data_IF_767179059930
#
_entry.id   IF_767179059930
#
_cell.length_a   1.000
_cell.length_b   1.000
_cell.length_c   1.000
_cell.angle_alpha   90.00
_cell.angle_beta   90.00
_cell.angle_gamma   90.00
#
_symmetry.space_group_name_H-M   'P 1'
#
loop_
_entity.id
_entity.type
_entity.pdbx_description
1 polymer ?
#
# COMPACT_ATOMS: atom_id res chain seq x y z
N UNK A 1 -19.93 -4.22 3.96
CA UNK A 1 -19.65 -3.22 3.34
C UNK A 1 -19.92 -3.25 2.22
N UNK A 2 -19.71 -4.14 1.51
CA UNK A 2 -20.05 -3.97 -0.33
C UNK A 2 -21.75 -4.09 -0.33
N UNK A 3 -22.54 -4.29 0.48
CA UNK A 3 -23.95 -3.66 0.64
C UNK A 3 -24.71 -2.44 0.75
N UNK A 4 -23.58 -1.59 1.31
CA UNK A 4 -23.83 0.12 1.93
C UNK A 4 -23.21 0.71 1.04
N UNK A 5 -21.35 1.12 1.36
CA UNK A 5 -21.17 1.54 0.71
C UNK A 5 -20.18 1.01 -0.76
N UNK A 6 -19.83 2.46 -2.16
CA UNK A 6 -18.90 2.20 -3.13
C UNK A 6 -17.00 1.87 -2.43
N UNK A 7 -17.11 2.05 -0.78
CA UNK A 7 -15.64 2.16 -0.70
C UNK A 7 -15.54 1.08 0.23
N UNK A 8 -15.63 -0.48 0.43
CA UNK A 8 -15.80 -1.34 1.31
C UNK A 8 -14.09 -1.88 1.37
N UNK A 9 -13.33 -1.04 0.32
CA UNK A 9 -11.82 -1.18 0.20
C UNK A 9 -11.24 -0.54 0.95
N UNK A 10 -11.77 0.88 1.31
CA UNK A 10 -11.49 2.12 2.48
C UNK A 10 -11.44 1.33 4.06
N UNK A 11 -12.44 0.66 4.17
CA UNK A 11 -12.76 0.10 5.39
C UNK A 11 -11.65 -1.12 5.65
N UNK A 12 -11.54 -2.03 4.55
CA UNK A 12 -10.31 -3.11 4.81
C UNK A 12 -9.05 -2.41 5.56
N UNK A 13 -8.72 -1.64 4.73
CA UNK A 13 -7.53 -0.54 4.46
C UNK A 13 -7.30 0.01 5.75
N UNK A 14 -8.27 0.71 6.05
CA UNK A 14 -8.17 0.92 7.67
C UNK A 14 -8.06 -0.46 8.93
N UNK A 15 -8.86 -1.12 9.17
CA UNK A 15 -8.75 -2.47 9.51
C UNK A 15 -7.31 -3.17 9.51
N UNK A 16 -6.89 -3.53 8.33
CA UNK A 16 -5.73 -4.67 7.84
C UNK A 16 -4.64 -3.67 8.22
N UNK A 17 -4.56 -2.21 8.04
CA UNK A 17 -3.34 -1.37 8.61
C UNK A 17 -3.24 -1.39 10.12
N UNK A 18 -3.79 -1.57 10.66
CA UNK A 18 -4.13 -1.07 12.12
C UNK A 18 -2.98 -1.59 12.74
N UNK A 19 -2.12 -2.58 12.00
CA UNK A 19 -0.92 -3.33 13.01
C UNK A 19 0.22 -2.43 12.66
N UNK A 20 0.40 -1.06 11.66
CA UNK A 20 1.20 -0.07 11.94
C UNK A 20 1.34 0.87 13.12
N UNK A 21 0.19 1.25 13.73
CA UNK A 21 -0.29 2.17 14.88
C UNK A 21 0.18 1.03 16.06
N UNK A 22 -0.18 -0.23 16.25
CA UNK A 22 0.29 -1.28 17.31
C UNK A 22 1.43 -1.35 17.28
N UNK A 23 2.04 -2.01 16.29
CA UNK A 23 3.69 -2.44 16.00
C UNK A 23 4.46 -1.16 16.87
N UNK A 24 4.14 0.22 16.16
CA UNK A 24 4.86 1.30 16.61
C UNK A 24 4.49 1.46 18.42
N UNK A 25 3.43 1.23 18.96
CA UNK A 25 3.59 1.71 20.42
C UNK A 25 3.45 0.14 21.23
N UNK A 26 3.70 -0.87 20.56
CA UNK A 26 4.41 -1.89 21.25
C UNK A 26 5.88 -1.98 21.36
N UNK A 27 7.02 -1.27 20.07
CA UNK A 27 8.23 -0.97 20.07
C UNK A 27 8.67 0.11 20.97
N UNK A 28 8.08 1.01 21.06
CA UNK A 28 8.04 2.55 21.26
C UNK A 28 8.01 2.89 22.81
N UNK A 29 6.68 1.85 23.47
CA UNK A 29 6.46 2.71 24.62
C UNK A 29 5.23 3.71 24.15
N UNK A 30 4.76 4.09 23.15
CA UNK A 30 4.41 5.24 23.03
C UNK A 30 3.69 5.82 21.43
N UNK A 31 2.67 6.46 21.20
CA UNK A 31 2.31 6.49 19.49
C UNK A 31 2.47 8.62 19.33
N UNK A 32 3.48 7.93 18.47
CA UNK A 32 4.01 9.14 17.45
C UNK A 32 3.54 9.03 16.34
N UNK A 33 2.38 9.58 16.28
CA UNK A 33 1.35 10.02 15.46
C UNK A 33 2.49 10.85 13.96
N UNK A 34 3.66 11.45 14.15
CA UNK A 34 4.21 12.53 13.28
C UNK A 34 4.91 11.11 11.88
N UNK A 35 4.98 9.97 12.73
CA UNK A 35 6.00 8.37 12.26
C UNK A 35 4.34 7.46 11.55
N UNK A 36 3.89 6.99 12.69
CA UNK A 36 3.30 6.44 12.43
C UNK A 36 1.23 6.30 11.57
N UNK A 37 1.45 7.72 11.67
CA UNK A 37 0.18 8.60 11.03
C UNK A 37 0.78 8.46 9.68
N UNK A 38 1.03 8.59 9.42
CA UNK A 38 1.86 8.67 7.75
C UNK A 38 1.89 7.23 7.35
N UNK A 39 2.65 6.75 8.27
CA UNK A 39 2.84 4.99 7.89
C UNK A 39 1.71 4.14 7.15
N UNK A 40 0.40 4.50 9.05
CA UNK A 40 -1.08 3.93 8.51
C UNK A 40 -1.47 4.77 7.46
N UNK A 41 -1.76 6.39 7.14
CA UNK A 41 -2.29 6.39 6.02
C UNK A 41 -1.92 5.75 4.65
N UNK A 42 -0.46 5.37 4.25
CA UNK A 42 0.21 5.24 3.02
C UNK A 42 -0.23 3.79 3.33
N UNK A 43 -0.30 2.93 4.08
CA UNK A 43 -1.25 1.19 4.09
C UNK A 43 -2.31 1.62 3.91
N UNK A 44 -2.75 2.29 3.84
CA UNK A 44 -4.64 2.43 3.61
C UNK A 44 -4.90 3.04 2.07
N UNK A 45 -3.88 3.77 1.88
CA UNK A 45 -3.61 3.57 -0.16
C UNK A 45 -3.01 2.69 -0.43
N UNK A 46 -2.35 1.75 0.20
CA UNK A 46 -1.72 1.06 -0.44
C UNK A 46 -2.64 0.18 -0.97
N UNK A 47 -3.67 0.05 0.25
CA UNK A 47 -4.51 -1.21 0.16
C UNK A 47 -5.95 -1.21 -0.38
N UNK A 48 -6.09 0.73 -0.97
CA UNK A 48 -7.38 0.95 -2.08
C UNK A 48 -6.30 0.50 -3.63
N UNK A 49 -5.29 0.67 -3.58
CA UNK A 49 -4.53 -0.16 -4.96
C UNK A 49 -4.83 -1.21 -5.23
N UNK A 50 -3.99 -2.39 -4.39
CA UNK A 50 -4.02 -3.71 -4.98
C UNK A 50 -5.27 -4.15 -4.65
N UNK A 51 -6.19 -3.95 -3.75
CA UNK A 51 -7.62 -4.59 -3.69
C UNK A 51 -8.62 -3.68 -4.12
N UNK A 52 -8.28 -2.59 -5.07
CA UNK A 52 -9.50 -2.32 -6.24
C UNK A 52 -9.26 -2.99 -7.54
N UNK A 53 -7.78 -3.13 -7.81
CA UNK A 53 -7.32 -3.84 -9.07
C UNK A 53 -7.97 -5.54 -8.61
N UNK A 54 -7.60 -6.08 -7.31
CA UNK A 54 -8.80 -7.19 -7.05
C UNK A 54 -10.39 -7.05 -7.79
N UNK A 55 -10.85 -5.88 -7.04
CA UNK A 55 -12.01 -5.82 -7.45
C UNK A 55 -12.31 -5.80 -8.42
N UNK A 56 -11.44 -5.74 -9.61
CA UNK A 56 -11.82 -5.77 -10.98
C UNK A 56 -11.84 -7.18 -11.60
N UNK A 57 -11.30 -7.76 -10.83
CA UNK A 57 -11.62 -9.42 -11.30
C UNK A 57 -13.05 -9.60 -10.72
N UNK A 58 -13.61 -9.28 -9.78
CA UNK A 58 -15.02 -9.72 -9.75
C UNK A 58 -15.83 -8.78 -9.98
N UNK A 59 -15.49 -7.84 -11.25
CA UNK A 59 -16.56 -6.82 -11.32
C UNK A 59 -17.52 -7.00 -12.03
N UNK A 60 -18.01 -8.15 -12.61
CA UNK A 60 -19.31 -8.92 -13.41
C UNK A 60 -20.14 -9.52 -12.49
N UNK A 61 -19.40 -10.25 -11.48
CA UNK A 61 -20.08 -10.70 -10.31
C UNK A 61 -20.95 -9.85 -9.18
N UNK A 62 -19.57 -8.99 -9.04
CA UNK A 62 -20.23 -7.73 -8.18
C UNK A 62 -21.66 -7.28 -8.64
N UNK A 63 -21.65 -7.12 -10.22
CA UNK A 63 -22.55 -6.23 -10.81
C UNK A 63 -24.11 -6.98 -10.89
N UNK A 64 -23.81 -8.42 -11.14
CA UNK A 64 -25.03 -10.03 -11.09
C UNK A 64 -25.75 -9.53 -9.84
N UNK A 65 -24.98 -9.60 -8.19
CA UNK A 65 -25.02 -9.82 -7.50
C UNK A 65 -26.08 -8.19 -6.59
N UNK A 66 -25.57 -7.23 -7.23
CA UNK A 66 -26.10 -6.00 -6.79
C UNK A 66 -25.39 -5.57 -5.72
N UNK A 67 -23.83 -5.89 -5.34
CA UNK A 67 -22.87 -5.38 -4.46
C UNK A 67 -22.02 -4.19 -5.46
N UNK A 68 -21.10 -3.50 -4.05
CA UNK A 68 -20.63 -2.23 -4.56
C UNK A 68 -19.06 -2.06 -4.48
N UNK A 69 -18.13 -1.78 -4.79
CA UNK A 69 -16.75 -1.22 -4.78
C UNK A 69 -16.34 -0.55 -5.62
N UNK A 70 -15.40 -0.07 -5.30
CA UNK A 70 -14.09 0.71 -6.05
C UNK A 70 -14.24 0.66 -7.33
N UNK A 71 -13.92 -0.78 -7.95
CA UNK A 71 -13.87 -0.68 -9.60
C UNK A 71 -15.09 -0.70 -9.98
N UNK A 72 -16.02 -0.73 -9.65
CA UNK A 72 -17.59 -0.29 -9.85
C UNK A 72 -17.72 1.58 -9.77
N UNK A 73 -17.31 2.11 -9.05
CA UNK A 73 -17.25 3.59 -8.86
C UNK A 73 -16.24 4.10 -9.67
N UNK A 74 -15.11 3.86 -9.61
CA UNK A 74 -14.16 4.37 -9.89
C UNK A 74 -14.30 3.76 -12.07
N UNK A 75 -15.08 3.13 -12.57
CA UNK A 75 -14.98 2.46 -13.65
C UNK A 75 -13.76 2.69 -14.66
N UNK A 76 -13.89 3.44 -15.47
CA UNK A 76 -12.73 3.98 -16.30
C UNK A 76 -11.62 5.11 -15.74
N UNK A 77 -11.92 5.49 -14.96
CA UNK A 77 -11.14 6.46 -14.19
C UNK A 77 -10.61 5.78 -13.09
N UNK A 78 -10.41 4.15 -12.87
CA UNK A 78 -9.74 3.43 -12.39
C UNK A 78 -8.63 3.79 -12.35
N UNK A 79 -7.34 3.97 -13.50
CA UNK A 79 -6.16 4.17 -14.09
C UNK A 79 -5.59 5.71 -12.59
N UNK A 80 -6.32 6.49 -13.15
CA UNK A 80 -6.05 7.66 -12.01
C UNK A 80 -6.08 7.93 -10.75
N UNK A 81 -7.15 7.08 -10.43
CA UNK A 81 -7.51 6.68 -8.63
C UNK A 81 -6.75 5.85 -7.94
N UNK A 82 -6.35 4.97 -8.61
CA UNK A 82 -4.64 3.98 -8.34
C UNK A 82 -3.95 5.14 -8.34
N UNK A 83 -3.75 5.65 -9.30
CA UNK A 83 -2.18 6.49 -9.46
C UNK A 83 -2.11 7.68 -8.20
N UNK A 84 -3.36 8.02 -8.26
CA UNK A 84 -3.82 9.00 -6.95
C UNK A 84 -2.54 8.28 -5.56
N UNK A 85 -3.71 7.40 -5.35
CA UNK A 85 -3.22 6.13 -3.87
C UNK A 85 -1.96 5.89 -4.26
N UNK A 86 -1.84 5.34 -5.13
CA UNK A 86 -0.09 5.05 -5.21
C UNK A 86 0.60 6.03 -4.88
N UNK A 87 0.33 6.96 -5.15
CA UNK A 87 1.28 8.34 -5.08
C UNK A 87 1.66 8.98 -3.89
N UNK A 88 0.06 8.58 -3.03
CA UNK A 88 -0.32 9.24 -1.57
C UNK A 88 0.41 8.04 -0.72
N UNK A 89 0.68 6.79 -1.34
CA UNK A 89 1.13 5.82 -0.58
C UNK A 89 2.98 5.96 -0.35
N UNK A 90 3.55 5.70 -1.70
CA UNK A 90 4.86 6.35 -1.76
C UNK A 90 5.30 7.64 -0.92
N UNK A 91 4.73 8.98 -0.93
CA UNK A 91 4.94 10.14 -0.10
C UNK A 91 4.79 9.58 1.52
N UNK A 92 3.72 9.01 1.74
CA UNK A 92 3.50 8.70 3.02
C UNK A 92 4.10 7.79 3.56
N UNK A 93 4.57 7.01 2.73
CA UNK A 93 6.29 6.13 3.25
C UNK A 93 7.89 6.60 3.37
N UNK A 94 7.64 7.41 2.47
CA UNK A 94 8.93 8.55 2.46
C UNK A 94 8.72 9.42 3.80
N UNK A 95 7.70 10.38 4.07
CA UNK A 95 7.59 11.26 4.87
C UNK A 95 7.78 9.96 6.45
N UNK A 96 7.11 9.10 6.40
CA UNK A 96 7.38 8.59 7.62
C UNK A 96 8.78 8.18 7.95
N UNK A 97 9.53 7.62 6.98
CA UNK A 97 10.85 7.91 6.68
C UNK A 97 11.35 8.97 7.49
N UNK A 98 11.44 10.14 6.59
CA UNK A 98 12.10 11.02 6.92
C UNK A 98 11.92 11.75 8.56
N UNK A 99 10.34 11.27 9.10
CA UNK A 99 10.08 11.55 10.58
C UNK A 99 10.73 10.75 11.63
N UNK A 100 11.31 9.39 10.59
CA UNK A 100 12.08 8.45 11.62
C UNK A 100 12.93 8.56 11.32
N UNK A 101 14.04 9.64 10.54
CA UNK A 101 15.86 9.53 10.38
C UNK A 101 16.51 8.48 9.55
N UNK A 102 15.25 8.00 8.62
CA UNK A 102 15.74 7.22 7.84
C UNK A 102 16.75 7.02 7.07
N UNK A 103 17.71 6.63 6.53
CA UNK A 103 18.79 7.08 5.62
C UNK A 103 18.55 6.36 4.36
N UNK A 104 19.56 6.38 3.45
CA UNK A 104 19.91 6.49 2.10
C UNK A 104 19.26 5.23 1.69
N UNK A 105 19.82 3.82 2.24
CA UNK A 105 18.79 2.55 1.81
C UNK A 105 17.41 2.29 1.72
N UNK A 106 16.93 3.36 2.80
CA UNK A 106 15.27 3.40 3.18
C UNK A 106 14.48 3.63 1.95
N UNK A 107 15.10 4.73 1.35
CA UNK A 107 14.69 5.64 0.26
C UNK A 107 15.26 5.15 -0.99
N UNK A 108 16.39 4.57 -1.38
CA UNK A 108 16.49 3.96 -2.81
C UNK A 108 15.50 2.66 -3.06
N UNK A 109 15.38 1.75 -1.44
CA UNK A 109 15.02 0.37 -1.79
C UNK A 109 13.72 0.45 -1.47
N UNK A 110 13.42 0.79 -0.66
CA UNK A 110 11.22 1.06 0.39
C UNK A 110 11.27 2.10 -0.53
N UNK A 111 11.12 3.31 -0.67
CA UNK A 111 10.50 4.14 -1.47
C UNK A 111 10.76 3.81 -3.06
N UNK A 112 12.10 4.20 -3.69
CA UNK A 112 11.86 4.52 -4.87
C UNK A 112 11.57 2.91 -5.19
N UNK A 113 12.38 2.00 -4.63
CA UNK A 113 11.56 0.73 -5.31
C UNK A 113 10.17 0.18 -5.15
N UNK A 114 9.62 0.42 -4.59
CA UNK A 114 8.03 0.16 -4.62
C UNK A 114 6.90 1.32 -5.14
N UNK A 115 7.83 2.29 -5.42
CA UNK A 115 7.14 3.59 -6.37
C UNK A 115 7.43 2.67 -8.05
N UNK A 116 8.56 2.14 -8.12
CA UNK A 116 8.93 1.73 -9.80
C UNK A 116 7.47 0.33 -9.70
N UNK A 117 7.83 -0.58 -8.58
CA UNK A 117 7.42 -1.89 -8.42
C UNK A 117 5.34 -1.25 -8.73
N UNK A 118 4.59 -0.29 -8.31
CA UNK A 118 3.69 0.30 -8.43
C UNK A 118 3.35 1.00 -9.51
N UNK A 119 4.43 1.02 -10.11
CA UNK A 119 4.22 2.02 -11.43
C UNK A 119 4.02 1.07 -12.81
N UNK A 120 4.94 -0.28 -12.77
CA UNK A 120 4.76 -1.29 -13.37
C UNK A 120 3.44 -1.60 -13.36
N UNK A 121 2.98 -1.96 -12.01
CA UNK A 121 1.99 -2.63 -12.14
C UNK A 121 0.74 -1.85 -12.66
N UNK A 122 0.83 -0.59 -12.38
CA UNK A 122 -0.46 0.22 -12.33
C UNK A 122 -0.39 0.72 -14.42
N UNK A 123 1.25 0.47 -15.11
CA UNK A 123 1.10 0.67 -16.51
C UNK A 123 0.90 -0.51 -17.16
N UNK A 124 0.83 -1.86 -16.59
CA UNK A 124 0.57 -2.76 -17.26
C UNK A 124 -0.59 -4.00 -16.98
N UNK A 125 -1.29 -3.28 -15.85
CA UNK A 125 -2.54 -4.12 -15.56
C UNK A 125 -3.98 -4.00 -16.45
N UNK A 126 -4.11 -4.70 -17.15
CA UNK A 126 -5.58 -4.54 -17.88
C UNK A 126 -7.01 -5.26 -17.03
N UNK A 127 -7.42 -4.35 -16.78
CA UNK A 127 -8.65 -4.56 -15.64
C UNK A 127 -9.67 -5.12 -15.94
N UNK A 128 -10.08 -5.26 -17.10
CA UNK A 128 -10.83 -6.67 -18.03
C UNK A 128 -10.40 -7.83 -18.33
N UNK A 129 -8.94 -8.22 -17.80
CA UNK A 129 -8.86 -9.64 -17.46
C UNK A 129 -8.91 -10.10 -16.03
N UNK A 130 -9.20 -10.86 -15.57
CA UNK A 130 -9.17 -11.84 -14.33
C UNK A 130 -8.06 -12.19 -13.70
N UNK A 131 -7.45 -13.05 -14.71
CA UNK A 131 -6.47 -13.64 -14.24
C UNK A 131 -5.54 -12.55 -14.11
N UNK A 132 -4.93 -11.85 -15.19
CA UNK A 132 -4.02 -10.42 -14.92
C UNK A 132 -4.22 -9.62 -13.42
N UNK A 133 -6.01 -9.34 -13.28
CA UNK A 133 -5.90 -8.47 -12.05
C UNK A 133 -5.33 -9.66 -10.63
N UNK A 134 -5.59 -10.92 -10.96
CA UNK A 134 -5.04 -11.90 -10.15
C UNK A 134 -3.61 -11.95 -9.62
N UNK A 135 -3.61 -11.87 -10.81
CA UNK A 135 -1.38 -11.57 -10.78
C UNK A 135 -0.84 -10.33 -10.48
N UNK A 136 -1.76 -9.29 -10.99
CA UNK A 136 -1.00 -7.88 -10.12
C UNK A 136 -1.44 -7.77 -8.36
N UNK A 137 -2.68 -8.44 -8.13
CA UNK A 137 -3.42 -8.34 -6.92
C UNK A 137 -1.95 -9.24 -6.40
N UNK A 138 -1.37 -10.49 -6.59
CA UNK A 138 -0.66 -11.20 -5.84
C UNK A 138 0.77 -10.81 -5.75
N UNK A 139 1.16 -9.73 -6.70
CA UNK A 139 2.39 -9.17 -6.67
C UNK A 139 2.93 -8.04 -5.78
N UNK A 140 1.51 -7.80 -5.03
CA UNK A 140 1.97 -6.87 -3.92
C UNK A 140 2.56 -7.31 -2.50
N UNK A 141 2.24 -8.68 -2.88
CA UNK A 141 3.83 -9.63 -1.61
C UNK A 141 5.32 -9.13 -1.75
N UNK A 142 5.43 -9.12 -2.94
CA UNK A 142 6.61 -8.18 -3.31
C UNK A 142 6.74 -6.74 -3.02
N UNK A 143 5.52 -5.82 -3.48
CA UNK A 143 5.74 -4.31 -2.87
C UNK A 143 5.74 -4.48 -0.94
N UNK A 144 5.44 -5.31 -0.53
CA UNK A 144 5.38 -5.82 0.75
C UNK A 144 7.34 -5.58 1.18
N UNK A 145 7.86 -7.14 0.50
CA UNK A 145 8.78 -7.47 0.73
C UNK A 145 9.99 -6.03 0.11
N UNK A 146 9.95 -5.48 -0.94
CA UNK A 146 10.40 -4.36 -1.11
C UNK A 146 10.63 -3.25 -0.02
N UNK A 147 9.29 -2.86 0.56
CA UNK A 147 9.32 -2.10 1.39
C UNK A 147 10.36 -2.41 2.53
N UNK A 148 10.17 -3.81 2.97
CA UNK A 148 10.90 -4.75 4.03
C UNK A 148 12.17 -4.30 4.46
N UNK A 149 13.11 -5.17 2.90
CA UNK A 149 14.24 -5.01 2.60
C UNK A 149 14.92 -3.82 2.55
N UNK A 150 14.33 -2.53 2.38
CA UNK A 150 14.88 -1.14 2.19
C UNK A 150 14.78 -0.91 3.84
N UNK A 151 14.28 -1.40 4.45
CA UNK A 151 14.03 -0.97 6.11
C UNK A 151 15.12 -2.07 6.96
N UNK A 152 15.59 -3.31 6.35
CA UNK A 152 16.48 -4.25 6.90
C UNK A 152 17.79 -3.33 6.25
N UNK A 153 17.98 -3.41 5.43
CA UNK A 153 19.12 -2.12 4.94
C UNK A 153 19.50 -1.34 5.73
N UNK A 154 19.00 -0.37 5.57
CA UNK A 154 19.20 0.41 6.79
C UNK A 154 19.51 0.53 7.98
N UNK A 155 18.74 -0.25 8.55
CA UNK A 155 18.88 -0.79 10.15
C UNK A 155 20.60 -1.33 9.97
N UNK A 156 20.87 -2.07 9.30
CA UNK A 156 22.11 -2.88 9.00
C UNK A 156 23.48 -1.67 8.79
N UNK A 157 23.16 -0.89 7.98
CA UNK A 157 23.87 0.52 7.77
C UNK A 157 24.40 0.91 9.05
N UNK A 158 23.05 1.24 9.73
CA UNK A 158 23.07 2.13 10.68
C UNK A 158 23.53 1.28 11.77
N UNK A 159 23.94 0.03 12.04
CA UNK A 159 24.33 -0.64 13.54
C UNK A 159 25.91 -0.48 13.21
N UNK A 160 26.49 -0.39 12.34
CA UNK A 160 27.94 -0.83 11.76
C UNK A 160 28.78 0.70 12.44
N UNK A 161 30.08 0.71 12.93
CA UNK A 161 30.67 -0.66 13.39
C UNK A 161 30.83 -0.20 15.10
N UNK A 162 29.91 0.53 15.93
CA UNK A 162 29.89 0.60 17.09
C UNK A 162 29.60 -0.17 18.65
N UNK A 163 29.42 -1.32 17.97
CA UNK A 163 28.81 -2.82 18.50
C UNK A 163 29.29 -3.61 18.78
N UNK A 164 30.76 -3.71 18.96
CA UNK A 164 31.96 -4.86 18.69
C UNK A 164 33.29 -4.38 20.07
#
# INVERSE_FOLDING_TARGET
MKRITYWPQTVLGLAFNWGALLGWSAMTGGLDLSVAGPLYAGGVAWTLVYDTIYAHQDKTDDIKIGVKSTALRFGDHTPQWLAGFATTFVSMTALAGYMNDQGLPFYLISVLGTAAHLTWQLRTVNYDNPADCWAKFKSNTWTGGILWSGLVADALVKAGPGLA
#
